data_IF_209701612936
#
_entry.id   IF_209701612936
#
_cell.length_a   1.000
_cell.length_b   1.000
_cell.length_c   1.000
_cell.angle_alpha   90.00
_cell.angle_beta   90.00
_cell.angle_gamma   90.00
#
_symmetry.space_group_name_H-M   'P 1'
#
loop_
_entity.id
_entity.type
_entity.pdbx_description
1 polymer ?
#
# COMPACT_ATOMS: atom_id res chain seq x y z
N UNK A 1 -2.33 18.73 13.49
CA UNK A 1 -3.42 18.16 12.70
C UNK A 1 -3.41 16.54 12.23
N UNK A 2 -3.29 16.03 12.97
CA UNK A 2 -3.36 14.57 13.07
C UNK A 2 -4.35 13.64 11.72
N UNK A 3 -3.94 13.46 10.75
CA UNK A 3 -5.03 12.89 9.85
C UNK A 3 -5.86 12.06 9.74
N UNK A 4 -6.89 12.20 10.52
CA UNK A 4 -8.44 11.56 10.44
C UNK A 4 -8.88 10.58 9.58
N UNK A 5 -7.97 9.65 9.15
CA UNK A 5 -8.50 8.13 8.50
C UNK A 5 -7.56 7.18 9.04
N UNK A 6 -8.61 6.03 9.78
CA UNK A 6 -7.43 4.99 10.80
C UNK A 6 -7.66 3.91 9.37
N UNK A 7 -6.61 4.37 8.26
CA UNK A 7 -5.86 3.61 7.42
C UNK A 7 -5.29 2.42 8.19
N UNK A 8 -6.06 1.20 8.34
CA UNK A 8 -5.37 0.27 9.18
C UNK A 8 -4.54 -0.15 8.70
N UNK A 9 -3.00 -0.05 9.11
CA UNK A 9 -2.10 -0.60 8.45
C UNK A 9 -1.68 -1.81 7.53
N UNK A 10 -2.21 -1.41 6.45
CA UNK A 10 -2.27 -2.58 5.28
C UNK A 10 -0.54 -2.49 5.23
N UNK A 11 -0.40 -4.03 5.52
CA UNK A 11 1.33 -4.54 4.84
C UNK A 11 1.66 -4.34 3.50
N UNK A 12 2.54 -3.76 3.07
CA UNK A 12 2.95 -3.45 1.19
C UNK A 12 4.58 -4.55 1.54
N UNK A 13 3.99 -5.85 0.49
CA UNK A 13 5.48 -6.68 0.45
C UNK A 13 6.42 -5.38 -1.29
N UNK A 14 7.25 -5.15 -0.45
CA UNK A 14 8.32 -4.74 -1.19
C UNK A 14 8.12 -4.95 -2.87
N UNK A 15 8.01 -6.24 -3.17
CA UNK A 15 7.92 -6.56 -4.36
C UNK A 15 6.42 -5.84 -4.84
N UNK A 16 5.43 -6.12 -4.28
CA UNK A 16 4.18 -5.33 -5.25
C UNK A 16 5.23 -3.61 -5.74
N UNK A 17 5.52 -3.42 -4.91
CA UNK A 17 5.82 -1.43 -4.78
C UNK A 17 6.96 -1.72 -5.85
N UNK A 18 8.11 -2.63 -6.18
CA UNK A 18 8.59 -2.96 -7.21
C UNK A 18 7.46 -3.17 -8.78
N UNK A 19 6.97 -4.18 -8.38
CA UNK A 19 6.09 -4.28 -9.77
C UNK A 19 5.43 -3.11 -10.00
N UNK A 20 4.63 -2.74 -9.64
CA UNK A 20 3.89 -1.40 -9.63
C UNK A 20 5.35 -0.06 -10.39
N UNK A 21 6.52 -0.33 -10.51
CA UNK A 21 7.55 0.66 -11.07
C UNK A 21 7.82 1.55 -9.69
N UNK A 22 7.61 1.23 -8.87
CA UNK A 22 8.42 2.28 -7.66
C UNK A 22 9.50 1.57 -7.47
N UNK A 23 10.30 2.14 -7.02
CA UNK A 23 11.99 2.27 -6.21
C UNK A 23 11.22 2.38 -4.95
N UNK A 24 10.27 3.47 -4.22
CA UNK A 24 10.12 3.53 -2.71
C UNK A 24 8.95 4.35 -2.71
N UNK A 25 7.78 3.71 -2.23
CA UNK A 25 6.53 4.68 -1.51
C UNK A 25 7.52 5.84 -0.28
N UNK A 26 6.71 7.41 -1.20
CA UNK A 26 6.95 8.25 0.30
C UNK A 26 5.48 8.81 0.77
N UNK A 27 5.71 9.09 1.90
CA UNK A 27 4.51 10.17 2.50
C UNK A 27 3.76 10.72 1.23
N UNK A 28 2.72 10.72 1.24
CA UNK A 28 2.08 11.81 0.05
C UNK A 28 1.88 11.11 -1.07
N UNK A 29 2.64 10.07 -1.73
CA UNK A 29 3.02 9.69 -2.85
C UNK A 29 0.95 8.88 -3.30
N UNK A 30 0.75 9.41 -4.22
CA UNK A 30 -1.11 8.86 -4.26
C UNK A 30 -0.44 7.39 -5.32
N UNK A 31 -0.95 6.10 -4.44
CA UNK A 31 -1.05 4.96 -5.49
C UNK A 31 -2.20 4.55 -4.63
N UNK A 32 -2.98 3.48 -5.47
CA UNK A 32 -4.46 2.60 -5.48
C UNK A 32 -3.54 1.16 -5.62
N UNK A 33 -4.58 0.93 -4.60
CA UNK A 33 -3.78 -0.72 -4.28
C UNK A 33 -5.30 -1.34 -3.64
N UNK A 34 -5.61 -2.44 -3.88
CA UNK A 34 -6.29 -3.96 -3.14
C UNK A 34 -5.65 -4.12 -2.45
N UNK A 35 -7.10 -4.29 -1.49
CA UNK A 35 -6.72 -4.43 -0.16
C UNK A 35 -7.33 -5.98 0.15
N UNK A 36 -6.30 -7.06 0.71
CA UNK A 36 -6.68 -8.91 0.26
C UNK A 36 -6.28 -8.99 2.20
N UNK A 37 -7.40 -9.81 2.29
CA UNK A 37 -7.04 -10.63 3.54
C UNK A 37 -6.34 -11.70 3.95
N UNK A 38 -5.13 -11.60 4.02
CA UNK A 38 -4.20 -12.67 3.81
C UNK A 38 -4.31 -13.43 4.97
N UNK A 39 -2.85 -14.82 5.24
CA UNK A 39 -2.76 -15.01 6.65
C UNK A 39 -2.01 -14.61 7.53
N UNK A 40 -1.77 -13.66 7.37
CA UNK A 40 -1.41 -12.47 8.28
C UNK A 40 -1.59 -11.16 8.78
N UNK A 41 -3.20 -10.76 8.24
CA UNK A 41 -3.53 -9.85 7.93
C UNK A 41 -4.14 -8.82 6.66
N UNK A 42 -4.32 -7.74 6.66
CA UNK A 42 -4.56 -7.49 5.34
C UNK A 42 -3.77 -7.06 4.48
N UNK A 43 -3.47 -7.34 2.94
CA UNK A 43 -2.27 -7.13 2.66
C UNK A 43 -2.53 -6.57 1.15
N UNK A 44 -1.64 -5.65 0.90
CA UNK A 44 -2.08 -4.71 -0.46
C UNK A 44 -1.18 -5.45 -1.52
N UNK A 45 -2.02 -5.85 -2.32
CA UNK A 45 -2.10 -5.73 -3.54
C UNK A 45 -2.90 -4.66 -4.62
N UNK A 46 -1.86 -5.78 -6.09
CA UNK A 46 -2.22 -4.95 -7.62
C UNK A 46 -1.89 -3.22 -7.35
N UNK A 47 -0.99 -3.00 -6.19
CA UNK A 47 -0.14 -1.40 -6.53
C UNK A 47 0.10 -1.33 -8.12
N UNK A 48 -0.72 0.37 -7.88
CA UNK A 48 -0.58 1.13 -9.57
C UNK A 48 -0.34 2.53 -9.07
N UNK A 49 0.71 3.17 -9.56
CA UNK A 49 0.76 4.57 -9.84
C UNK A 49 -0.78 5.05 -10.39
N UNK A 50 -1.44 6.14 -9.19
CA UNK A 50 -2.39 7.17 -9.54
C UNK A 50 -1.86 8.79 -10.60
#
# INVERSE_FOLDING_TARGET
MEREDGKKDVFVHSSQVRDAGFDYLNDGDGVSFDVEEGKSGPAATNLKKI
#
